data_IF_946552628807
#
_entry.id   IF_946552628807
#
_cell.length_a   1.000
_cell.length_b   1.000
_cell.length_c   1.000
_cell.angle_alpha   90.00
_cell.angle_beta   90.00
_cell.angle_gamma   90.00
#
_symmetry.space_group_name_H-M   'P 1'
#
loop_
_entity.id
_entity.type
_entity.pdbx_description
1 polymer ?
#
# COMPACT_ATOMS: atom_id res chain seq x y z
N UNK A 1 -34.49 4.00 -10.78
CA UNK A 1 -34.32 3.81 -9.17
C UNK A 1 -32.89 4.95 -8.71
N UNK A 2 -33.11 5.44 -8.15
CA UNK A 2 -31.64 6.64 -7.58
C UNK A 2 -31.25 5.98 -6.68
N UNK A 3 -30.23 6.28 -6.98
CA UNK A 3 -29.25 5.27 -5.99
C UNK A 3 -28.98 6.46 -4.38
N UNK A 4 -29.07 5.75 -3.54
CA UNK A 4 -29.05 6.12 -2.30
C UNK A 4 -28.06 6.27 -1.56
N UNK A 5 -27.40 7.39 -1.00
CA UNK A 5 -26.34 7.54 -0.22
C UNK A 5 -26.00 7.97 1.11
N UNK A 6 -27.22 8.24 1.20
CA UNK A 6 -27.76 8.60 2.90
C UNK A 6 -26.41 7.81 4.20
N UNK A 7 -26.37 6.52 3.99
CA UNK A 7 -24.99 6.28 4.48
C UNK A 7 -23.80 5.82 4.28
N UNK A 8 -23.57 6.53 2.61
CA UNK A 8 -21.88 6.81 2.40
C UNK A 8 -21.43 7.22 2.95
N UNK A 9 -19.86 7.70 3.13
CA UNK A 9 -18.88 8.16 3.78
C UNK A 9 -18.20 9.30 2.69
N UNK A 10 -18.85 9.96 1.63
CA UNK A 10 -18.66 10.47 0.45
C UNK A 10 -17.02 11.16 -0.02
N UNK A 11 -16.34 11.30 1.39
CA UNK A 11 -15.28 11.88 1.62
C UNK A 11 -14.11 10.87 1.40
N UNK A 12 -13.37 10.87 0.09
CA UNK A 12 -12.19 10.40 -0.25
C UNK A 12 -11.11 10.05 0.48
N UNK A 13 -10.27 9.47 1.03
CA UNK A 13 -8.83 9.16 1.14
C UNK A 13 -8.13 10.08 0.54
N UNK A 14 -6.78 10.92 1.58
CA UNK A 14 -6.34 12.08 1.34
C UNK A 14 -5.33 10.90 0.09
N UNK A 15 -5.08 11.44 -1.30
CA UNK A 15 -3.74 11.10 -2.12
C UNK A 15 -2.97 12.08 -1.98
N UNK A 16 -1.79 11.55 -1.83
CA UNK A 16 -0.54 12.71 -1.32
C UNK A 16 0.81 12.49 -2.69
N UNK A 17 0.83 13.36 -3.72
CA UNK A 17 2.49 13.09 -4.01
C UNK A 17 3.26 13.67 -3.83
N UNK A 18 4.84 12.63 -4.21
CA UNK A 18 5.98 12.94 -3.14
C UNK A 18 7.00 12.87 -4.21
N UNK A 19 7.34 13.99 -4.44
CA UNK A 19 9.18 13.45 -5.63
C UNK A 19 9.87 13.91 -4.68
N UNK A 20 10.95 13.50 -4.31
CA UNK A 20 12.33 13.67 -3.91
C UNK A 20 13.45 14.20 -4.88
N UNK A 21 14.25 15.53 -4.53
CA UNK A 21 15.35 16.09 -5.11
C UNK A 21 16.32 14.64 -5.23
N UNK A 22 17.11 15.05 -6.16
CA UNK A 22 18.11 13.79 -6.63
C UNK A 22 19.21 15.23 -7.03
N UNK A 23 20.52 14.73 -6.57
CA UNK A 23 21.66 15.60 -7.24
C UNK A 23 22.67 15.03 -8.00
N UNK A 24 23.61 15.60 -8.77
CA UNK A 24 24.69 14.69 -9.63
C UNK A 24 25.57 14.48 -8.71
N UNK A 25 26.04 13.28 -8.77
CA UNK A 25 27.48 12.43 -7.84
C UNK A 25 26.91 12.11 -6.63
N UNK A 26 25.59 12.21 -6.07
CA UNK A 26 24.62 11.20 -5.09
C UNK A 26 24.02 10.16 -5.28
N UNK A 27 24.57 9.19 -4.53
CA UNK A 27 24.14 7.71 -5.02
C UNK A 27 22.35 8.39 -4.19
N UNK A 28 20.94 7.79 -5.18
CA UNK A 28 19.96 7.67 -4.99
C UNK A 28 18.91 6.87 -4.43
N UNK A 29 19.68 5.36 -4.27
CA UNK A 29 19.38 4.44 -3.73
C UNK A 29 17.90 3.52 -3.99
N UNK A 30 18.08 3.87 -5.85
CA UNK A 30 16.68 3.46 -6.48
C UNK A 30 15.29 3.22 -5.74
N UNK A 31 14.82 1.95 -5.88
CA UNK A 31 13.42 2.15 -5.06
C UNK A 31 13.40 2.16 -3.67
N UNK A 32 14.52 1.39 -3.11
CA UNK A 32 14.88 1.64 -1.77
C UNK A 32 14.71 3.18 -1.07
N UNK A 33 15.61 4.14 -1.63
CA UNK A 33 15.68 5.26 -1.63
C UNK A 33 14.33 6.07 -1.55
N UNK A 34 13.33 5.61 -2.76
CA UNK A 34 12.04 5.98 -2.99
C UNK A 34 11.09 5.82 -1.68
N UNK A 35 11.11 4.49 -1.38
CA UNK A 35 10.67 3.71 -0.32
C UNK A 35 10.53 4.41 0.79
N UNK A 36 12.04 4.64 1.57
CA UNK A 36 12.00 5.16 2.74
C UNK A 36 11.84 6.74 2.59
N UNK A 37 12.00 7.72 1.71
CA UNK A 37 11.51 8.73 2.11
C UNK A 37 10.18 8.90 1.99
N UNK A 38 9.08 8.09 1.34
CA UNK A 38 7.80 8.02 1.75
C UNK A 38 7.18 7.69 2.67
N UNK A 39 8.00 6.66 3.85
CA UNK A 39 8.08 6.51 5.09
C UNK A 39 7.90 7.67 6.12
N UNK A 40 9.51 8.15 5.21
CA UNK A 40 9.33 9.69 6.14
C UNK A 40 8.51 10.90 6.39
N UNK A 41 7.74 11.00 4.77
CA UNK A 41 6.75 11.51 4.75
C UNK A 41 5.35 11.20 5.35
N UNK A 42 5.05 10.33 5.13
CA UNK A 42 4.09 9.65 5.51
C UNK A 42 3.96 9.53 7.50
N UNK A 43 4.64 9.61 8.01
CA UNK A 43 5.15 10.13 9.04
C UNK A 43 4.99 11.37 9.97
N UNK A 44 4.93 12.27 9.29
CA UNK A 44 4.52 13.88 9.35
C UNK A 44 3.30 14.18 8.78
N UNK A 45 3.02 13.47 7.78
CA UNK A 45 1.54 13.91 6.95
C UNK A 45 0.37 13.42 7.89
N UNK A 46 0.13 11.91 8.23
CA UNK A 46 -0.62 11.11 8.92
C UNK A 46 0.18 10.22 10.13
N UNK A 47 0.87 9.41 9.94
CA UNK A 47 1.37 8.82 11.39
C UNK A 47 0.68 7.55 11.34
N UNK A 48 0.53 6.71 9.83
CA UNK A 48 -0.30 5.73 10.10
C UNK A 48 0.58 4.76 10.81
N UNK A 49 -0.50 3.45 11.67
CA UNK A 49 0.88 2.62 12.12
C UNK A 49 1.07 1.20 11.50
N UNK A 50 -0.04 1.24 9.79
CA UNK A 50 0.00 0.29 8.72
C UNK A 50 0.67 0.89 7.47
N UNK A 51 1.97 0.32 6.88
CA UNK A 51 1.88 0.40 5.91
C UNK A 51 2.18 -0.40 5.28
N UNK A 52 1.17 -0.38 3.50
CA UNK A 52 1.29 -1.44 2.56
C UNK A 52 2.08 -0.65 1.18
N UNK A 53 2.89 -1.36 0.72
CA UNK A 53 3.27 -1.48 -0.44
C UNK A 53 3.13 -1.99 -1.39
N UNK A 54 2.53 -1.30 -2.62
CA UNK A 54 2.41 -1.84 -3.39
C UNK A 54 2.95 -1.44 -5.14
N UNK A 55 2.97 -2.29 -6.10
CA UNK A 55 3.97 -2.09 -7.51
C UNK A 55 2.89 -1.40 -8.52
N UNK A 56 3.34 -0.66 -9.42
CA UNK A 56 2.51 0.40 -9.96
C UNK A 56 2.12 -0.98 -11.12
N UNK A 57 2.48 -2.16 -11.29
CA UNK A 57 1.67 -3.41 -12.21
C UNK A 57 1.18 -4.18 -11.60
N UNK A 58 0.64 -3.80 -9.76
CA UNK A 58 -0.52 -4.50 -9.22
C UNK A 58 -1.49 -3.71 -8.92
N UNK A 59 -2.38 -4.14 -8.63
CA UNK A 59 -3.49 -3.50 -7.81
C UNK A 59 -4.53 -4.29 -7.27
N UNK A 60 -5.60 -3.53 -6.19
CA UNK A 60 -5.94 -4.55 -5.02
C UNK A 60 -7.41 -4.96 -6.14
N UNK A 61 -7.26 -6.14 -6.06
CA UNK A 61 -8.53 -6.97 -6.54
C UNK A 61 -9.98 -6.94 -5.43
N UNK A 62 -9.43 -7.30 -4.30
CA UNK A 62 -10.45 -7.75 -3.36
C UNK A 62 -10.48 -6.73 -1.60
N UNK A 63 -11.54 -5.56 -1.90
CA UNK A 63 -11.29 -4.22 -0.60
C UNK A 63 -11.13 -5.04 0.42
N UNK A 64 -11.26 -6.39 0.81
CA UNK A 64 -11.49 -6.91 2.24
C UNK A 64 -10.14 -6.90 2.40
N UNK A 65 -9.00 -7.39 1.76
CA UNK A 65 -7.83 -7.85 1.95
C UNK A 65 -6.69 -6.99 2.62
N UNK A 66 -7.47 -5.55 2.78
CA UNK A 66 -6.96 -4.72 3.81
C UNK A 66 -7.38 -5.32 4.83
N UNK A 67 -8.47 -5.19 5.60
CA UNK A 67 -8.77 -5.65 6.64
C UNK A 67 -8.40 -7.07 7.09
N UNK A 68 -8.52 -7.80 6.40
CA UNK A 68 -8.16 -9.49 6.74
C UNK A 68 -6.24 -9.22 6.86
N UNK A 69 -5.57 -8.54 6.34
CA UNK A 69 -3.97 -7.93 6.73
C UNK A 69 -3.98 -7.37 7.94
N UNK A 70 -5.03 -6.11 8.11
CA UNK A 70 -4.53 -5.21 9.86
C UNK A 70 -5.23 -6.67 10.43
N UNK A 71 -6.00 -7.54 10.61
CA UNK A 71 -6.60 -8.60 11.77
C UNK A 71 -5.31 -9.46 11.99
N UNK A 72 -4.57 -10.02 11.18
CA UNK A 72 -3.48 -10.88 11.70
C UNK A 72 -2.58 -9.98 12.46
N UNK A 73 -2.41 -8.27 12.12
CA UNK A 73 -1.38 -7.72 13.24
C UNK A 73 -2.16 -7.16 13.98
N UNK A 74 -3.11 -7.32 14.46
CA UNK A 74 -3.99 -6.85 15.53
C UNK A 74 -4.40 -8.11 16.28
N UNK A 75 -4.30 -9.15 15.67
CA UNK A 75 -4.74 -10.52 16.94
C UNK A 75 -3.63 -10.36 18.46
N UNK A 76 -3.93 -11.47 19.04
CA UNK A 76 -3.26 -11.51 20.42
C UNK A 76 -1.64 -11.87 20.10
N UNK A 77 -1.27 -12.09 19.11
CA UNK A 77 -0.15 -12.11 19.23
C UNK A 77 0.73 -11.13 17.23
N UNK A 78 0.16 -10.48 16.92
CA UNK A 78 0.15 -9.73 16.26
C UNK A 78 1.13 -8.73 16.55
N UNK A 79 1.66 -8.48 17.57
CA UNK A 79 2.76 -7.48 18.22
C UNK A 79 3.95 -7.90 17.71
N UNK A 80 3.93 -9.27 17.19
CA UNK A 80 5.09 -10.23 16.60
C UNK A 80 5.03 -10.97 15.21
N UNK A 81 4.54 -9.74 14.47
CA UNK A 81 3.76 -10.01 13.40
C UNK A 81 4.77 -8.76 13.10
N UNK A 82 5.73 -8.74 11.69
CA UNK A 82 6.33 -7.54 11.04
C UNK A 82 5.75 -6.78 9.76
N UNK A 83 5.52 -8.46 8.84
CA UNK A 83 4.53 -7.77 7.79
C UNK A 83 3.53 -9.31 7.49
N UNK A 84 2.61 -8.68 6.55
CA UNK A 84 1.82 -10.23 6.17
C UNK A 84 1.78 -9.66 4.66
N UNK A 85 2.49 -10.96 4.17
CA UNK A 85 2.70 -11.28 2.81
C UNK A 85 1.60 -11.43 1.89
N UNK A 86 0.87 -11.10 1.10
CA UNK A 86 -0.25 -11.37 0.18
C UNK A 86 0.22 -12.34 -0.93
N UNK A 87 -0.09 -13.16 -1.38
CA UNK A 87 0.25 -13.85 -3.02
C UNK A 87 -0.56 -13.03 -3.93
N UNK A 88 0.97 -12.64 -4.57
CA UNK A 88 0.51 -12.58 -6.03
C UNK A 88 -0.16 -12.61 -6.92
N UNK A 89 -0.87 -12.47 -7.77
CA UNK A 89 -1.62 -13.39 -9.30
C UNK A 89 -1.34 -12.10 -10.27
N UNK A 90 -1.40 -13.56 -10.81
CA UNK A 90 -0.97 -12.29 -12.75
C UNK A 90 -1.99 -12.63 -13.46
N UNK A 91 -2.60 -12.07 -14.00
CA UNK A 91 -3.25 -12.02 -15.28
C UNK A 91 -2.85 -12.73 -16.76
N UNK A 92 -3.40 -13.12 -17.71
CA UNK A 92 -2.94 -12.78 -19.16
C UNK A 92 -1.76 -13.92 -18.97
N UNK A 93 -1.23 -14.88 -18.17
CA UNK A 93 -0.80 -16.09 -18.10
C UNK A 93 -0.61 -16.64 -19.44
N UNK A 94 0.50 -17.16 -20.37
CA UNK A 94 0.72 -18.34 -21.17
C UNK A 94 -0.10 -19.47 -20.93
N UNK A 95 -0.78 -20.07 -21.38
CA UNK A 95 -1.24 -21.38 -21.02
C UNK A 95 0.29 -22.52 -21.30
N UNK A 96 1.01 -21.86 -22.20
CA UNK A 96 2.25 -22.55 -22.23
C UNK A 96 3.59 -22.48 -21.26
N UNK A 97 3.33 -21.22 -20.30
CA UNK A 97 4.28 -20.76 -19.21
C UNK A 97 4.17 -21.82 -18.48
N UNK A 98 4.87 -22.83 -18.06
CA UNK A 98 5.10 -23.80 -16.82
C UNK A 98 5.42 -24.33 -16.12
#
# INVERSE_FOLDING_TARGET
RALDFEGVDIRLPMLVYVSREKRPGYDHNKKAGAMNALVRASAIMSNGPFILNLDCDHYVYNSRAFRDGICFMMDRDGDRVCYVQFPQRFEGIDPSDR
#
